data_IF_007311823991
#
_entry.id   IF_007311823991
#
_cell.length_a   1.000
_cell.length_b   1.000
_cell.length_c   1.000
_cell.angle_alpha   90.00
_cell.angle_beta   90.00
_cell.angle_gamma   90.00
#
_symmetry.space_group_name_H-M   'P 1'
#
loop_
_entity.id
_entity.type
_entity.pdbx_description
1 polymer ?
#
# COMPACT_ATOMS: atom_id res chain seq x y z
N UNK A 1 -31.60 13.80 -5.44
CA UNK A 1 -31.00 12.16 -6.24
C UNK A 1 -29.67 11.96 -5.94
N UNK A 2 -28.89 11.03 -4.63
CA UNK A 2 -27.89 10.83 -4.70
C UNK A 2 -26.88 10.44 -5.42
N UNK A 3 -26.06 11.66 -5.86
CA UNK A 3 -24.84 11.52 -6.68
C UNK A 3 -23.96 10.56 -6.68
N UNK A 4 -24.58 8.99 -8.33
CA UNK A 4 -23.57 7.72 -7.66
C UNK A 4 -22.50 8.19 -7.93
N UNK A 5 -21.44 8.25 -6.68
CA UNK A 5 -19.98 8.26 -6.91
C UNK A 5 -19.80 6.89 -7.12
N UNK A 6 -19.40 6.59 -8.41
CA UNK A 6 -18.88 5.19 -8.82
C UNK A 6 -17.44 5.58 -9.12
N UNK A 7 -16.89 5.29 -7.69
CA UNK A 7 -15.63 4.73 -7.94
C UNK A 7 -14.63 4.95 -9.48
N UNK A 8 -14.55 5.74 -10.01
CA UNK A 8 -14.17 5.03 -11.18
C UNK A 8 -12.98 4.65 -11.56
N UNK A 9 -12.70 3.38 -12.26
CA UNK A 9 -11.64 3.02 -13.00
C UNK A 9 -10.20 2.48 -11.84
N UNK A 10 -10.43 1.16 -11.10
CA UNK A 10 -9.72 0.49 -10.42
C UNK A 10 -9.80 -0.26 -11.73
N UNK A 11 -8.32 -0.93 -12.33
CA UNK A 11 -8.34 -2.33 -12.89
C UNK A 11 -8.86 -3.51 -12.03
N UNK A 12 -8.77 -4.53 -12.10
CA UNK A 12 -8.57 -5.74 -11.36
C UNK A 12 -7.07 -6.06 -11.21
N UNK A 13 -6.49 -5.50 -9.72
CA UNK A 13 -5.34 -5.04 -8.85
C UNK A 13 -4.51 -4.62 -8.59
N UNK A 14 -4.81 -3.08 -8.78
CA UNK A 14 -4.67 -2.32 -7.72
C UNK A 14 -5.48 -2.09 -6.35
N UNK A 15 -4.28 -2.72 -5.44
CA UNK A 15 -5.13 -2.55 -3.55
C UNK A 15 -3.93 -1.51 -3.03
N UNK A 16 -4.32 -0.93 -2.07
CA UNK A 16 -4.05 -0.25 -1.34
C UNK A 16 -2.17 -0.65 -1.17
N UNK A 17 -1.55 -0.24 -0.74
CA UNK A 17 -0.26 -0.12 -0.09
C UNK A 17 -0.77 0.00 1.36
N UNK A 18 0.24 -1.16 1.89
CA UNK A 18 0.05 -1.35 3.23
C UNK A 18 0.61 -0.48 4.02
N UNK A 19 1.70 0.50 3.65
CA UNK A 19 2.33 1.26 4.11
C UNK A 19 1.96 2.95 3.18
N UNK A 20 1.80 4.15 3.39
CA UNK A 20 1.90 5.13 2.07
C UNK A 20 2.92 5.22 1.79
N UNK A 21 2.96 5.90 0.43
CA UNK A 21 3.84 5.94 -1.13
C UNK A 21 3.45 7.26 -1.68
N UNK A 22 4.83 7.94 -1.08
CA UNK A 22 4.89 8.92 -2.14
C UNK A 22 6.26 9.27 -3.18
N UNK A 23 5.70 9.56 -4.11
CA UNK A 23 6.51 8.89 -5.64
C UNK A 23 7.10 10.60 -5.65
N UNK A 24 8.58 10.92 -5.82
CA UNK A 24 8.82 12.16 -6.47
C UNK A 24 9.42 11.77 -7.68
N UNK A 25 9.04 12.74 -8.67
CA UNK A 25 9.14 12.46 -9.81
C UNK A 25 9.64 13.58 -11.00
N UNK A 26 10.03 13.34 -11.95
CA UNK A 26 10.99 14.51 -12.71
C UNK A 26 12.38 14.16 -13.78
N UNK A 27 12.33 15.28 -14.76
CA UNK A 27 13.74 14.50 -15.65
C UNK A 27 14.65 14.93 -14.69
N UNK A 28 15.96 14.23 -15.26
CA UNK A 28 17.26 14.54 -14.36
C UNK A 28 17.62 15.80 -14.64
N UNK A 29 17.90 16.18 -13.11
CA UNK A 29 18.65 17.55 -12.62
C UNK A 29 17.27 18.65 -12.35
N UNK A 30 15.81 17.67 -12.36
CA UNK A 30 15.12 18.62 -11.61
C UNK A 30 14.80 18.87 -10.71
N UNK A 31 16.03 18.51 -9.43
CA UNK A 31 15.86 19.03 -8.15
C UNK A 31 15.06 17.68 -7.10
N UNK A 32 14.89 16.63 -7.47
CA UNK A 32 14.54 15.63 -6.98
C UNK A 32 15.37 14.88 -5.96
N UNK A 33 16.38 15.07 -5.98
CA UNK A 33 17.14 15.06 -4.44
C UNK A 33 17.15 15.38 -3.80
N UNK A 34 17.65 17.02 -4.12
CA UNK A 34 17.23 17.73 -2.93
C UNK A 34 15.72 17.55 -2.16
N UNK A 35 14.98 17.44 -2.88
CA UNK A 35 13.19 17.40 -2.38
C UNK A 35 13.39 16.02 -1.48
N UNK A 36 13.60 15.46 -1.62
CA UNK A 36 14.01 14.04 -1.29
C UNK A 36 14.71 14.20 0.48
N UNK A 37 16.04 14.58 0.27
CA UNK A 37 16.39 15.01 1.16
C UNK A 37 16.26 16.02 2.57
N UNK A 38 15.44 16.89 1.96
CA UNK A 38 14.89 18.12 2.98
C UNK A 38 13.36 17.42 3.38
N UNK A 39 12.76 16.69 2.47
CA UNK A 39 11.56 16.09 2.84
C UNK A 39 11.96 14.86 4.58
N UNK A 40 13.10 14.21 3.64
CA UNK A 40 13.41 12.59 4.68
C UNK A 40 13.77 13.36 6.06
N UNK A 41 14.57 14.27 6.14
CA UNK A 41 15.21 14.88 7.34
C UNK A 41 14.01 15.64 8.20
N UNK A 42 13.15 16.10 7.65
CA UNK A 42 12.22 17.07 8.11
C UNK A 42 10.93 15.85 8.89
N UNK A 43 10.84 15.39 7.95
CA UNK A 43 9.72 13.70 8.34
C UNK A 43 10.10 13.34 9.80
N UNK A 44 11.81 13.01 9.34
CA UNK A 44 12.67 11.65 10.82
C UNK A 44 12.49 12.85 11.88
N UNK A 45 12.90 14.07 12.21
CA UNK A 45 12.87 15.48 12.54
C UNK A 45 11.39 15.24 13.22
N UNK A 46 10.39 15.04 12.74
CA UNK A 46 9.13 14.99 13.41
C UNK A 46 8.44 13.51 14.11
N UNK A 47 9.37 12.40 13.61
CA UNK A 47 9.00 11.25 14.69
C UNK A 47 9.00 9.80 13.49
N UNK A 48 8.75 10.35 12.33
CA UNK A 48 8.39 9.56 11.38
C UNK A 48 9.53 8.68 10.60
N UNK A 49 9.26 6.85 10.69
CA UNK A 49 10.41 6.67 10.42
C UNK A 49 10.12 6.06 8.59
N UNK A 50 10.79 7.14 7.63
CA UNK A 50 10.68 7.00 6.41
C UNK A 50 12.10 5.48 5.60
N UNK A 51 11.90 5.22 4.43
CA UNK A 51 12.31 4.68 4.04
C UNK A 51 12.42 5.30 2.29
N UNK A 52 13.46 5.13 1.58
CA UNK A 52 13.60 5.55 0.25
C UNK A 52 13.64 4.67 -0.91
N UNK A 53 13.56 4.27 -1.45
CA UNK A 53 14.13 3.79 -2.90
C UNK A 53 14.19 4.29 -4.06
N UNK A 54 15.25 3.94 -4.79
CA UNK A 54 15.59 4.71 -6.18
C UNK A 54 16.07 4.13 -6.92
N UNK A 55 15.19 4.71 -8.28
CA UNK A 55 15.02 3.95 -9.98
C UNK A 55 16.55 4.65 -10.13
N UNK A 56 17.31 3.15 -10.72
CA UNK A 56 18.29 3.43 -11.76
C UNK A 56 18.26 3.81 -13.41
N UNK A 57 18.01 4.24 -13.71
CA UNK A 57 17.68 4.11 -15.54
C UNK A 57 19.12 4.02 -16.25
N UNK A 58 19.84 3.66 -15.71
CA UNK A 58 21.15 2.57 -16.69
C UNK A 58 21.18 1.42 -17.00
N UNK A 59 21.20 1.12 -17.92
CA UNK A 59 21.22 -0.39 -18.40
C UNK A 59 22.05 -1.69 -18.41
N UNK A 60 22.05 -2.64 -17.33
CA UNK A 60 22.93 -2.89 -16.53
C UNK A 60 23.96 -2.59 -15.46
N UNK A 61 23.26 -1.55 -14.77
CA UNK A 61 23.86 -1.06 -13.50
C UNK A 61 23.72 -1.92 -12.57
N UNK A 62 25.02 -2.13 -11.93
CA UNK A 62 25.22 -2.61 -10.44
C UNK A 62 26.15 -1.82 -9.27
N UNK A 63 25.49 -1.85 -8.52
CA UNK A 63 25.59 -1.47 -6.71
C UNK A 63 27.03 -2.22 -6.21
N UNK A 64 27.23 -3.41 -6.44
CA UNK A 64 27.86 -4.54 -6.67
C UNK A 64 29.19 -4.59 -7.19
N UNK A 65 30.55 -4.81 -7.02
CA UNK A 65 31.45 -4.43 -7.43
C UNK A 65 31.82 -6.00 -8.12
N UNK A 66 32.12 -6.01 -9.41
CA UNK A 66 32.78 -7.21 -10.42
C UNK A 66 33.91 -7.91 -9.92
N UNK A 67 33.50 -9.44 -9.39
CA UNK A 67 35.26 -9.96 -9.17
C UNK A 67 35.26 -9.92 -7.41
N UNK A 68 34.47 -9.32 -7.14
CA UNK A 68 34.44 -9.35 -5.29
C UNK A 68 33.68 -10.18 -4.55
N UNK A 69 34.14 -10.41 -3.14
CA UNK A 69 33.44 -11.70 -2.87
C UNK A 69 32.15 -11.68 -2.38
N UNK A 70 31.25 -10.39 -2.03
CA UNK A 70 29.89 -10.62 -2.64
C UNK A 70 29.20 -10.52 -4.19
N UNK A 71 30.00 -10.55 -4.82
CA UNK A 71 29.38 -10.27 -6.32
C UNK A 71 30.03 -11.73 -6.46
N UNK A 72 30.93 -12.74 -6.16
CA UNK A 72 31.55 -14.08 -6.33
C UNK A 72 30.48 -15.07 -5.67
N UNK A 73 29.71 -14.58 -4.35
CA UNK A 73 28.96 -15.32 -4.09
C UNK A 73 27.33 -15.26 -5.07
N UNK A 74 26.98 -14.05 -5.18
CA UNK A 74 25.91 -14.48 -6.09
C UNK A 74 26.20 -14.55 -7.42
N UNK A 75 27.38 -14.78 -7.80
CA UNK A 75 27.80 -15.53 -9.29
C UNK A 75 28.28 -16.98 -8.96
N UNK A 76 27.98 -17.45 -7.88
CA UNK A 76 27.75 -19.02 -7.56
C UNK A 76 26.32 -19.59 -7.21
N UNK A 77 25.51 -18.21 -7.07
CA UNK A 77 23.75 -18.57 -7.52
C UNK A 77 23.00 -18.15 -5.97
N UNK A 78 24.16 -17.95 -5.06
CA UNK A 78 23.18 -17.47 -3.94
C UNK A 78 22.36 -15.63 -3.98
N UNK A 79 21.38 -15.81 -3.38
CA UNK A 79 20.68 -14.68 -3.65
C UNK A 79 19.30 -15.20 -2.35
N UNK A 80 18.51 -13.70 -1.51
CA UNK A 80 19.98 -13.01 -1.28
C UNK A 80 21.45 -12.46 -0.94
N UNK A 81 22.06 -12.23 -1.20
CA UNK A 81 23.74 -11.63 -1.21
C UNK A 81 23.64 -10.57 0.10
N UNK A 82 23.79 -11.33 1.57
CA UNK A 82 23.80 -9.84 2.61
C UNK A 82 25.15 -10.11 3.36
N UNK A 83 25.40 -8.66 3.18
CA UNK A 83 26.78 -7.96 3.97
C UNK A 83 26.57 -7.32 5.07
N UNK A 84 27.25 -7.45 5.76
CA UNK A 84 27.23 -6.94 7.18
C UNK A 84 28.89 -6.06 7.74
N UNK A 85 28.77 -4.92 7.90
CA UNK A 85 30.26 -4.24 8.34
C UNK A 85 29.72 -3.43 9.94
N UNK A 86 30.42 -2.71 10.01
CA UNK A 86 30.17 -1.91 11.24
C UNK A 86 29.64 -0.68 11.05
N UNK A 87 29.07 -0.52 10.18
CA UNK A 87 28.74 0.75 9.95
C UNK A 87 27.26 0.66 9.12
N UNK A 88 26.82 -0.93 7.79
CA UNK A 88 25.52 -0.54 7.52
C UNK A 88 25.80 -2.13 6.95
N UNK A 89 24.41 -2.66 7.01
CA UNK A 89 24.06 -3.62 5.97
C UNK A 89 23.42 -3.53 4.70
N UNK A 90 24.16 -4.32 3.99
CA UNK A 90 23.43 -4.33 2.71
C UNK A 90 22.76 -5.53 1.88
N UNK A 91 21.67 -5.77 1.47
CA UNK A 91 21.05 -7.26 0.90
C UNK A 91 20.69 -6.69 -0.19
N UNK A 92 21.45 -7.63 -1.00
CA UNK A 92 21.73 -7.93 -2.52
C UNK A 92 20.60 -9.35 -3.68
N UNK A 93 19.81 -7.88 -4.10
CA UNK A 93 19.36 -9.31 -4.85
C UNK A 93 19.62 -9.23 -6.35
N UNK A 94 20.07 -10.67 -6.86
CA UNK A 94 20.01 -10.54 -8.39
C UNK A 94 19.60 -10.42 -9.53
N UNK A 95 17.83 -10.71 -8.77
CA UNK A 95 16.57 -10.83 -9.89
C UNK A 95 16.51 -9.79 -10.67
N UNK A 96 17.05 -8.23 -10.28
CA UNK A 96 16.63 -6.98 -11.10
C UNK A 96 14.94 -6.60 -11.61
N UNK A 97 15.09 -5.80 -12.26
CA UNK A 97 13.68 -5.04 -11.99
C UNK A 97 12.71 -5.73 -12.93
N UNK A 98 13.21 -6.89 -13.72
CA UNK A 98 12.20 -7.89 -14.34
C UNK A 98 11.34 -8.18 -13.37
N UNK A 99 11.75 -9.26 -12.18
CA UNK A 99 10.98 -9.53 -11.04
C UNK A 99 10.12 -8.40 -10.13
N UNK A 100 10.27 -7.37 -10.11
CA UNK A 100 10.37 -5.99 -8.97
C UNK A 100 9.01 -5.25 -9.48
N UNK A 101 7.74 -5.76 -8.86
CA UNK A 101 6.50 -5.16 -8.89
C UNK A 101 6.68 -4.27 -7.46
N UNK A 102 5.71 -3.15 -7.32
CA UNK A 102 5.68 -2.37 -6.66
C UNK A 102 5.03 -2.97 -5.16
N UNK A 103 4.84 -3.77 -5.22
CA UNK A 103 4.49 -4.93 -4.00
C UNK A 103 5.64 -5.79 -3.42
N UNK A 104 6.20 -5.97 -4.38
CA UNK A 104 7.92 -6.92 -4.04
C UNK A 104 8.62 -6.17 -3.39
N UNK A 105 8.94 -4.52 -3.55
CA UNK A 105 9.43 -3.49 -3.37
C UNK A 105 9.23 -3.66 -1.73
N UNK A 106 7.62 -3.29 -1.55
CA UNK A 106 7.31 -3.08 -0.21
C UNK A 106 7.67 -4.17 0.61
N UNK A 107 7.43 -5.29 -0.26
CA UNK A 107 7.90 -6.33 1.09
C UNK A 107 9.36 -6.50 1.53
N UNK A 108 10.51 -5.46 0.88
CA UNK A 108 11.73 -6.05 1.26
C UNK A 108 11.99 -4.80 2.30
N UNK A 109 11.01 -3.74 2.26
CA UNK A 109 11.28 -2.48 3.18
C UNK A 109 11.05 -2.90 4.94
N UNK A 110 11.30 -3.04 5.69
CA UNK A 110 10.78 -2.77 7.09
C UNK A 110 9.89 -2.16 7.51
N UNK A 111 9.95 -2.37 8.69
CA UNK A 111 8.06 -1.15 9.37
C UNK A 111 8.82 0.37 9.17
N UNK A 112 8.19 0.87 8.11
CA UNK A 112 8.46 2.30 7.77
C UNK A 112 7.15 3.01 7.98
N UNK A 113 6.62 3.95 8.49
CA UNK A 113 5.85 4.98 7.87
C UNK A 113 5.13 5.48 6.53
N UNK A 114 6.24 5.50 6.27
CA UNK A 114 6.67 5.88 4.51
C UNK A 114 7.14 5.43 3.73
N UNK A 115 6.73 5.23 2.36
CA UNK A 115 8.22 4.96 1.29
C UNK A 115 8.06 6.18 0.34
N UNK A 116 9.41 6.55 0.49
CA UNK A 116 9.26 7.65 -0.67
C UNK A 116 10.29 6.92 -1.75
N UNK A 117 9.84 7.09 -3.01
CA UNK A 117 10.03 6.67 -4.13
C UNK A 117 10.68 7.60 -5.03
N UNK A 118 12.22 7.79 -5.12
CA UNK A 118 13.08 8.49 -6.57
C UNK A 118 12.33 7.88 -7.89
N UNK A 119 12.12 8.43 -8.91
CA UNK A 119 11.69 8.16 -10.46
C UNK A 119 10.55 7.68 -10.35
N UNK A 120 10.59 5.76 -10.97
CA UNK A 120 9.76 4.96 -11.20
C UNK A 120 8.66 5.21 -12.14
N UNK A 121 8.40 6.11 -12.62
CA UNK A 121 7.57 7.19 -13.67
C UNK A 121 6.74 6.57 -13.96
N UNK A 122 7.20 5.64 -15.08
CA UNK A 122 6.27 3.79 -15.55
C UNK A 122 4.94 3.85 -14.65
N UNK A 123 5.58 3.26 -13.75
CA UNK A 123 4.62 2.61 -12.56
C UNK A 123 3.77 3.45 -11.29
N UNK A 124 4.39 4.83 -11.30
CA UNK A 124 4.05 5.30 -10.33
C UNK A 124 2.69 6.65 -10.99
N UNK A 125 3.16 6.92 -12.31
CA UNK A 125 2.22 7.95 -12.67
C UNK A 125 0.42 7.65 -12.55
N UNK A 126 0.80 6.15 -13.29
CA UNK A 126 -1.05 5.40 -13.01
C UNK A 126 -2.01 5.21 -11.83
N UNK A 127 -0.75 4.71 -10.86
CA UNK A 127 -1.18 4.39 -9.82
C UNK A 127 -1.68 5.43 -9.18
N UNK A 128 -3.33 5.91 -9.06
CA UNK A 128 -3.85 6.42 -7.86
C UNK A 128 -3.68 6.09 -6.12
N UNK A 129 -2.89 5.43 -5.80
CA UNK A 129 -2.82 5.22 -4.22
C UNK A 129 -0.94 5.84 -4.00
N UNK A 130 -0.45 6.25 -4.60
CA UNK A 130 0.50 7.11 -4.81
C UNK A 130 0.96 8.43 -4.92
N UNK A 131 0.48 9.08 -3.62
CA UNK A 131 0.86 10.65 -3.60
C UNK A 131 2.40 11.13 -4.24
N UNK A 132 1.82 11.88 -5.38
CA UNK A 132 3.22 12.73 -6.41
C UNK A 132 3.53 13.74 -5.92
N UNK A 133 5.13 13.94 -6.18
CA UNK A 133 5.75 15.25 -5.99
C UNK A 133 6.56 15.48 -7.35
N UNK A 134 5.97 16.19 -8.28
CA UNK A 134 6.57 16.52 -9.66
C UNK A 134 7.49 17.60 -9.33
N UNK A 135 9.05 17.23 -9.45
CA UNK A 135 9.62 18.27 -9.88
C UNK A 135 10.24 18.43 -11.56
N UNK A 136 9.53 19.81 -11.68
CA UNK A 136 9.97 20.17 -12.62
C UNK A 136 10.71 21.36 -13.11
N UNK A 137 11.43 21.77 -14.69
CA UNK A 137 12.34 22.87 -15.21
C UNK A 137 11.27 23.52 -15.85
N UNK A 138 10.62 23.55 -16.57
CA UNK A 138 9.96 24.69 -17.35
C UNK A 138 8.29 24.47 -17.23
N UNK A 139 7.63 25.42 -17.48
CA UNK A 139 6.06 25.18 -17.86
C UNK A 139 5.68 23.86 -18.74
N UNK A 140 6.14 23.98 -19.64
CA UNK A 140 6.32 22.61 -20.46
C UNK A 140 6.02 21.33 -19.73
N UNK A 141 7.04 20.93 -19.38
CA UNK A 141 6.92 20.23 -18.57
C UNK A 141 5.88 19.83 -17.02
N UNK A 142 5.73 20.58 -16.70
CA UNK A 142 4.36 21.14 -15.88
C UNK A 142 3.10 20.62 -16.34
N UNK A 143 2.96 20.84 -17.42
CA UNK A 143 1.70 20.78 -18.70
C UNK A 143 1.85 19.32 -18.85
N UNK A 144 2.84 18.74 -19.53
CA UNK A 144 2.91 17.34 -19.55
C UNK A 144 2.66 16.38 -18.52
N UNK A 145 3.39 16.18 -17.03
CA UNK A 145 3.17 16.38 -15.87
C UNK A 145 2.01 15.90 -15.43
N UNK A 146 1.63 17.33 -15.88
CA UNK A 146 -0.44 16.85 -15.31
C UNK A 146 -1.26 16.66 -15.92
N UNK A 147 -1.09 16.39 -17.54
CA UNK A 147 -2.12 15.30 -18.06
C UNK A 147 -1.65 13.92 -18.05
N UNK A 148 -0.45 13.43 -17.93
CA UNK A 148 -0.40 12.19 -17.37
C UNK A 148 -0.28 11.63 -16.03
N UNK A 149 -0.39 12.45 -15.07
CA UNK A 149 -0.67 11.88 -13.50
C UNK A 149 -2.44 11.27 -13.49
N UNK A 150 -2.09 10.15 -12.84
CA UNK A 150 -3.77 9.80 -11.96
C UNK A 150 -3.42 9.61 -10.61
N UNK A 151 -4.76 10.08 -9.73
CA UNK A 151 -4.60 10.44 -8.53
C UNK A 151 -4.05 11.66 -8.30
N UNK A 152 -3.31 11.49 -6.75
CA UNK A 152 -2.82 12.72 -6.11
C UNK A 152 -2.04 13.07 -6.30
N UNK A 153 -2.12 14.59 -6.91
CA UNK A 153 -0.50 15.36 -7.17
C UNK A 153 -0.32 16.29 -5.89
N UNK A 154 0.79 15.94 -5.30
CA UNK A 154 0.82 16.81 -3.86
C UNK A 154 1.39 18.46 -4.06
N UNK A 155 2.14 18.42 -5.07
CA UNK A 155 2.99 19.29 -5.15
C UNK A 155 3.17 19.07 -6.86
N UNK A 156 3.56 20.51 -8.07
CA UNK A 156 4.50 20.85 -8.67
C UNK A 156 5.66 21.52 -7.98
N UNK A 157 6.22 21.48 -8.00
CA UNK A 157 7.83 22.12 -7.59
C UNK A 157 9.41 22.27 -8.42
N UNK A 158 9.77 23.59 -8.38
CA UNK A 158 11.05 23.68 -9.32
C UNK A 158 12.12 24.13 -8.45
N UNK A 159 13.14 23.94 -8.56
CA UNK A 159 14.62 24.70 -8.36
C UNK A 159 14.18 26.32 -8.95
N UNK A 160 14.02 26.69 -9.97
CA UNK A 160 13.67 27.55 -10.09
C UNK A 160 12.39 28.63 -10.06
N UNK A 161 12.11 29.94 -9.97
CA UNK A 161 10.23 30.33 -9.70
C UNK A 161 10.30 30.04 -11.21
N UNK A 162 8.90 29.13 -11.09
CA UNK A 162 8.55 29.45 -12.40
C UNK A 162 6.75 29.77 -12.55
N UNK A 163 6.63 30.48 -11.20
CA UNK A 163 4.97 31.30 -11.05
C UNK A 163 3.88 30.27 -10.40
N UNK A 164 2.97 30.62 -9.77
CA UNK A 164 2.01 29.64 -9.56
C UNK A 164 1.38 28.59 -10.50
N UNK A 165 0.99 27.28 -10.41
CA UNK A 165 0.91 26.96 -9.12
C UNK A 165 2.22 25.83 -8.42
N UNK A 166 3.42 26.09 -9.41
CA UNK A 166 4.65 25.94 -8.76
C UNK A 166 5.48 26.05 -7.50
N UNK A 167 5.77 25.15 -7.36
CA UNK A 167 6.21 25.79 -5.73
C UNK A 167 7.91 25.38 -5.82
N UNK A 168 8.75 26.49 -4.99
CA UNK A 168 9.97 26.76 -4.82
C UNK A 168 10.35 26.07 -4.19
N UNK A 169 11.15 25.15 -4.92
CA UNK A 169 11.82 23.80 -4.14
C UNK A 169 12.60 24.71 -2.63
N UNK A 170 13.58 25.53 -2.85
CA UNK A 170 14.26 26.39 -1.81
C UNK A 170 13.19 26.97 -0.67
N UNK A 171 12.32 27.77 -0.87
CA UNK A 171 11.41 28.64 0.20
C UNK A 171 10.27 27.96 0.07
N UNK A 172 9.83 26.95 -0.20
CA UNK A 172 8.73 26.18 0.07
C UNK A 172 8.95 24.43 0.58
N UNK A 173 10.11 24.56 1.09
CA UNK A 173 9.95 22.80 1.78
C UNK A 173 9.19 22.54 2.65
N UNK A 174 8.80 23.76 3.49
CA UNK A 174 8.12 23.39 4.69
C UNK A 174 6.87 22.63 4.48
N UNK A 175 6.12 23.86 3.59
CA UNK A 175 4.84 23.36 2.51
C UNK A 175 4.33 21.99 1.93
N UNK A 176 5.70 21.60 1.73
CA UNK A 176 5.98 20.90 0.72
C UNK A 176 5.86 19.47 2.11
N UNK A 177 6.31 19.40 2.81
CA UNK A 177 7.05 18.36 4.04
C UNK A 177 5.15 18.84 4.55
N UNK A 178 4.25 19.65 4.77
CA UNK A 178 2.83 19.57 5.63
C UNK A 178 2.19 18.78 4.38
N UNK A 179 2.05 19.11 3.19
CA UNK A 179 1.41 18.57 2.39
C UNK A 179 1.93 16.85 2.32
N UNK A 180 2.94 16.45 2.62
CA UNK A 180 3.50 15.00 2.81
C UNK A 180 3.00 14.28 3.74
N UNK A 181 2.78 15.29 5.27
CA UNK A 181 2.54 14.86 6.48
C UNK A 181 0.53 14.35 6.19
N UNK A 182 0.36 15.32 5.65
CA UNK A 182 -1.32 15.27 5.61
C UNK A 182 -1.46 14.21 4.56
N UNK A 183 -0.77 13.91 3.74
CA UNK A 183 -1.14 12.79 2.76
C UNK A 183 -1.22 11.42 3.47
N UNK A 184 -0.07 11.37 3.79
CA UNK A 184 0.52 10.11 5.10
C UNK A 184 -0.22 9.68 6.14
N UNK A 185 -0.69 11.22 6.49
CA UNK A 185 -1.48 10.72 7.57
C UNK A 185 -3.37 10.01 7.40
N UNK A 186 -3.57 11.27 6.32
CA UNK A 186 -4.77 10.43 5.79
C UNK A 186 -4.75 8.85 5.60
N UNK A 187 -3.73 8.64 4.43
CA UNK A 187 -3.56 6.65 4.09
C UNK A 187 -3.20 6.31 4.90
N UNK A 188 -2.65 6.60 6.38
CA UNK A 188 -2.73 5.89 7.61
C UNK A 188 -4.41 5.84 8.05
N UNK A 189 -5.01 6.55 7.97
CA UNK A 189 -6.69 6.51 8.89
C UNK A 189 -7.17 5.66 7.96
N UNK A 190 -7.24 5.86 6.49
CA UNK A 190 -7.70 5.08 5.21
C UNK A 190 -7.79 3.69 5.78
N UNK A 191 -6.20 3.03 5.86
CA UNK A 191 -5.69 1.81 5.87
C UNK A 191 -6.49 1.15 7.47
N UNK A 192 -6.19 2.01 8.56
CA UNK A 192 -7.11 1.69 9.88
C UNK A 192 -8.54 0.87 9.72
N UNK A 193 -8.63 2.05 8.66
CA UNK A 193 -10.43 1.81 8.64
C UNK A 193 -10.59 0.58 8.05
N UNK A 194 -9.82 0.20 6.58
CA UNK A 194 -9.74 -0.67 5.91
C UNK A 194 -9.70 -2.21 6.78
N UNK A 195 -8.63 -2.07 7.33
CA UNK A 195 -8.57 -3.15 8.26
C UNK A 195 -9.80 -3.34 9.02
N UNK A 196 -10.69 -2.76 9.43
CA UNK A 196 -11.48 -3.05 10.35
C UNK A 196 -13.03 -3.40 9.41
N UNK A 197 -13.20 -3.42 8.00
CA UNK A 197 -13.75 -3.76 7.08
C UNK A 197 -13.31 -5.17 6.72
N UNK A 198 -14.39 -5.95 6.21
CA UNK A 198 -14.07 -7.48 6.26
C UNK A 198 -13.29 -7.79 4.75
N UNK A 199 -13.28 -6.51 3.93
CA UNK A 199 -11.79 -6.42 2.66
C UNK A 199 -12.40 -7.39 1.55
N UNK A 200 -13.23 -7.82 1.47
CA UNK A 200 -13.81 -8.63 0.18
C UNK A 200 -14.20 -8.23 -0.93
N UNK A 201 -14.19 -6.79 -0.98
CA UNK A 201 -14.79 -6.16 -1.87
C UNK A 201 -16.04 -6.58 -2.90
N UNK A 202 -16.84 -7.31 -2.05
CA UNK A 202 -18.32 -7.83 -2.91
C UNK A 202 -19.43 -7.51 -3.43
N UNK A 203 -19.21 -5.95 -3.71
CA UNK A 203 -19.80 -5.35 -4.40
C UNK A 203 -21.04 -4.80 -3.68
N UNK A 204 -21.27 -5.32 -2.34
CA UNK A 204 -22.89 -5.21 -2.05
C UNK A 204 -23.49 -3.63 -1.47
N UNK A 205 -22.68 -3.11 -1.08
CA UNK A 205 -22.60 -1.53 -0.50
C UNK A 205 -22.71 -0.83 -2.08
N UNK A 206 -22.96 0.92 -1.54
CA UNK A 206 -22.82 1.51 -2.58
C UNK A 206 -21.57 1.90 -3.24
N UNK A 207 -20.12 1.67 -2.49
CA UNK A 207 -18.97 2.61 -3.26
C UNK A 207 -18.71 0.51 -3.49
N UNK A 208 -19.01 -0.28 -3.53
CA UNK A 208 -18.36 -1.37 -4.17
C UNK A 208 -17.07 -2.18 -3.75
N UNK A 209 -15.98 -1.30 -3.87
CA UNK A 209 -14.81 -1.78 -2.99
C UNK A 209 -15.05 -1.45 -1.40
N UNK A 210 -14.34 -2.19 -0.78
CA UNK A 210 -14.07 -1.92 0.98
C UNK A 210 -13.12 -0.67 1.29
N UNK A 211 -11.83 -0.30 0.31
CA UNK A 211 -11.34 0.74 0.17
C UNK A 211 -11.88 2.08 0.12
N UNK A 212 -13.31 1.91 -1.45
CA UNK A 212 -14.18 2.91 -1.47
C UNK A 212 -14.95 3.35 0.01
N UNK A 213 -15.48 2.68 0.59
CA UNK A 213 -16.02 2.37 1.78
C UNK A 213 -15.33 3.03 2.79
N UNK A 214 -13.44 2.59 2.92
CA UNK A 214 -12.91 3.28 3.87
C UNK A 214 -12.51 4.78 3.71
N UNK A 215 -12.42 5.20 3.02
CA UNK A 215 -12.11 7.01 2.14
C UNK A 215 -13.52 7.71 2.54
N UNK A 216 -14.76 6.82 2.53
CA UNK A 216 -15.87 7.66 2.53
C UNK A 216 -16.02 7.62 4.43
N UNK A 217 -15.74 6.55 4.59
CA UNK A 217 -15.64 6.71 6.70
C UNK A 217 -14.83 7.67 7.09
N UNK A 218 -13.73 7.64 5.94
CA UNK A 218 -12.56 9.01 6.28
C UNK A 218 -12.48 10.39 6.58
N UNK A 219 -13.42 10.51 5.29
CA UNK A 219 -14.32 11.72 5.04
C UNK A 219 -15.79 12.29 6.09
N UNK A 220 -16.23 11.32 6.80
CA UNK A 220 -16.85 11.61 7.37
C UNK A 220 -18.38 11.43 6.59
N UNK A 221 -18.63 10.64 5.21
CA UNK A 221 -19.02 10.31 4.84
C UNK A 221 -20.36 9.24 4.64
N UNK A 222 -19.98 8.15 5.22
CA UNK A 222 -19.98 6.78 5.67
C UNK A 222 -19.98 6.70 7.04
N UNK A 223 -20.19 5.73 7.41
CA UNK A 223 -20.18 4.51 8.59
C UNK A 223 -19.43 3.22 8.81
N UNK A 224 -18.77 2.48 9.66
CA UNK A 224 -18.91 0.98 9.06
C UNK A 224 -19.87 0.65 8.89
N UNK A 225 -20.95 0.52 9.66
CA UNK A 225 -22.40 -0.10 9.09
C UNK A 225 -22.97 0.32 8.07
N UNK A 226 -22.31 0.86 7.27
CA UNK A 226 -22.91 1.00 5.57
C UNK A 226 -22.25 -0.36 5.01
N UNK A 227 -21.14 -0.48 5.50
CA UNK A 227 -21.07 -2.16 5.34
C UNK A 227 -22.25 -2.89 5.22
N UNK A 228 -22.41 -3.51 4.17
CA UNK A 228 -23.66 -4.86 4.38
C UNK A 228 -23.16 -6.24 4.75
N UNK A 229 -22.20 -6.33 4.75
CA UNK A 229 -21.27 -7.34 5.61
C UNK A 229 -21.34 -7.18 7.39
N UNK A 230 -20.93 -6.40 7.42
CA UNK A 230 -20.89 -5.74 9.12
C UNK A 230 -22.04 -6.31 9.34
N UNK A 231 -23.23 -5.28 8.97
CA UNK A 231 -25.06 -5.58 9.37
C UNK A 231 -24.93 -6.61 9.75
N UNK A 232 -24.94 -7.30 8.69
CA UNK A 232 -25.45 -8.78 8.71
C UNK A 232 -24.67 -9.92 9.77
N UNK A 233 -23.50 -9.64 9.72
CA UNK A 233 -22.56 -10.70 10.78
C UNK A 233 -22.82 -10.84 12.36
N UNK A 234 -23.75 -10.66 13.08
CA UNK A 234 -24.86 -10.53 14.12
C UNK A 234 -25.04 -11.78 13.92
N UNK A 235 -26.00 -11.53 12.38
CA UNK A 235 -26.78 -12.70 12.21
C UNK A 235 -26.43 -14.04 11.34
N UNK A 236 -24.99 -14.38 11.36
CA UNK A 236 -24.25 -15.29 10.79
C UNK A 236 -24.66 -16.50 11.58
N UNK A 237 -24.71 -17.46 10.99
CA UNK A 237 -24.80 -18.83 11.60
C UNK A 237 -23.08 -19.26 12.27
N UNK A 238 -21.95 -19.12 11.39
CA UNK A 238 -20.96 -19.35 11.34
C UNK A 238 -20.01 -17.90 11.76
N UNK A 239 -19.05 -18.59 12.82
CA UNK A 239 -18.21 -17.86 13.21
C UNK A 239 -16.58 -18.87 13.29
N UNK A 240 -15.57 -18.16 12.56
CA UNK A 240 -14.16 -18.75 12.02
C UNK A 240 -13.76 -17.98 12.92
N UNK A 241 -12.60 -18.20 13.59
CA UNK A 241 -11.46 -17.79 14.03
C UNK A 241 -9.78 -18.30 13.92
N UNK A 242 -8.79 -17.93 13.68
CA UNK A 242 -7.75 -18.02 13.16
C UNK A 242 -6.28 -17.41 14.25
N UNK A 243 -6.10 -18.23 15.15
CA UNK A 243 -5.01 -17.02 15.98
C UNK A 243 -5.81 -16.44 16.96
N UNK A 244 -6.90 -16.25 17.56
CA UNK A 244 -7.63 -15.73 18.38
C UNK A 244 -8.77 -14.54 17.33
N UNK A 245 -8.21 -13.72 16.14
CA UNK A 245 -8.50 -13.25 15.26
C UNK A 245 -9.61 -13.66 14.31
N UNK A 246 -10.66 -13.13 14.41
CA UNK A 246 -12.32 -13.79 13.43
C UNK A 246 -12.31 -13.20 11.72
N UNK A 247 -12.00 -14.72 11.48
CA UNK A 247 -12.17 -14.40 10.12
C UNK A 247 -13.47 -13.90 9.35
N UNK A 248 -13.60 -12.64 8.53
CA UNK A 248 -14.52 -12.42 8.07
C UNK A 248 -14.91 -12.95 6.82
N UNK A 249 -16.15 -13.52 6.89
CA UNK A 249 -16.86 -14.38 5.99
C UNK A 249 -18.16 -13.52 5.72
N UNK A 250 -18.50 -14.24 4.62
CA UNK A 250 -20.02 -13.59 3.60
C UNK A 250 -21.09 -14.55 3.86
N UNK A 251 -22.29 -14.23 4.17
CA UNK A 251 -23.34 -15.31 4.24
C UNK A 251 -23.11 -16.68 4.15
N UNK A 252 -22.82 -16.49 2.35
CA UNK A 252 -23.00 -17.74 1.38
C UNK A 252 -21.69 -18.97 2.15
N UNK A 253 -20.87 -18.23 2.21
CA UNK A 253 -19.51 -19.28 3.15
C UNK A 253 -20.02 -19.20 4.53
N UNK A 254 -20.79 -19.02 5.47
CA UNK A 254 -21.46 -19.30 6.83
C UNK A 254 -22.35 -20.33 6.07
N UNK A 255 -23.36 -20.09 5.40
CA UNK A 255 -23.68 -21.81 5.52
C UNK A 255 -23.39 -22.50 5.28
N UNK A 256 -22.12 -22.34 3.64
CA UNK A 256 -21.31 -23.64 3.34
C UNK A 256 -20.76 -24.20 4.51
N UNK A 257 -20.10 -23.38 5.39
CA UNK A 257 -18.95 -24.37 6.38
C UNK A 257 -19.79 -25.11 7.55
N UNK A 258 -21.12 -24.65 8.01
CA UNK A 258 -22.20 -24.73 8.95
C UNK A 258 -22.88 -26.45 8.35
N UNK A 259 -23.29 -26.07 7.35
CA UNK A 259 -23.68 -27.17 6.72
C UNK A 259 -22.98 -28.26 6.22
N UNK A 260 -21.48 -28.43 5.91
CA UNK A 260 -20.57 -29.28 5.61
C UNK A 260 -19.94 -29.70 7.12
N UNK A 261 -19.56 -29.18 8.37
CA UNK A 261 -19.43 -29.36 9.36
C UNK A 261 -20.45 -29.86 9.63
N UNK A 262 -21.95 -29.88 9.83
CA UNK A 262 -23.13 -30.46 10.48
C UNK A 262 -23.01 -32.36 9.76
N UNK A 263 -22.76 -32.00 8.17
CA UNK A 263 -22.68 -32.89 7.61
C UNK A 263 -22.14 -34.13 8.02
N UNK A 264 -20.79 -33.66 7.91
CA UNK A 264 -19.52 -34.31 8.96
C UNK A 264 -19.76 -35.11 10.18
N UNK A 265 -20.52 -34.53 11.27
CA UNK A 265 -20.70 -34.78 12.96
C UNK A 265 -21.74 -35.79 12.46
N UNK A 266 -22.60 -35.19 11.71
CA UNK A 266 -23.91 -36.45 11.67
C UNK A 266 -23.60 -37.82 11.28
N UNK A 267 -22.91 -37.92 11.13
CA UNK A 267 -22.00 -39.62 10.74
C UNK A 267 -21.28 -39.90 11.97
N UNK A 268 -21.26 -39.42 13.10
CA UNK A 268 -20.44 -39.73 14.34
C UNK A 268 -21.63 -40.90 15.15
N UNK A 269 -21.00 -41.93 16.14
CA UNK A 269 -22.07 -42.33 16.54
C UNK A 269 -22.20 -41.69 18.17
N UNK A 270 -23.72 -41.78 18.12
CA UNK A 270 -24.10 -41.02 19.40
C UNK A 270 -24.25 -39.57 19.33
N UNK A 271 -24.21 -38.73 18.01
CA UNK A 271 -24.88 -37.19 18.01
C UNK A 271 -25.81 -37.85 16.92
N UNK A 272 -26.71 -36.74 17.49
CA UNK A 272 -28.15 -36.09 17.35
C UNK A 272 -28.23 -34.70 16.75
N UNK A 273 -28.50 -34.60 15.35
CA UNK A 273 -28.45 -33.19 15.14
C UNK A 273 -30.15 -32.55 14.77
N UNK A 274 -30.61 -31.85 15.21
CA UNK A 274 -32.08 -31.21 15.77
C UNK A 274 -31.55 -29.56 14.50
N UNK A 275 -30.87 -29.07 14.71
CA UNK A 275 -30.47 -27.93 13.85
C UNK A 275 -30.55 -26.20 14.72
N UNK A 276 -30.50 -26.24 16.16
CA UNK A 276 -30.34 -24.95 16.88
C UNK A 276 -29.22 -25.63 17.77
N UNK A 277 -28.60 -26.30 17.59
CA UNK A 277 -27.24 -26.50 18.53
C UNK A 277 -26.17 -25.28 18.19
N UNK A 278 -25.38 -25.09 19.22
CA UNK A 278 -24.17 -24.72 19.25
C UNK A 278 -23.00 -25.36 19.25
N UNK A 279 -22.14 -25.32 17.95
CA UNK A 279 -20.95 -26.45 17.72
C UNK A 279 -20.10 -25.48 17.40
N UNK A 280 -18.78 -26.25 18.49
CA UNK A 280 -17.61 -25.88 18.82
C UNK A 280 -16.77 -27.16 18.22
N UNK A 281 -15.87 -26.33 17.14
CA UNK A 281 -14.57 -27.06 16.72
C UNK A 281 -13.38 -26.57 16.82
N UNK A 282 -12.15 -27.41 17.38
CA UNK A 282 -11.14 -26.61 17.97
C UNK A 282 -9.85 -27.54 17.73
N UNK A 283 -9.05 -26.93 16.68
CA UNK A 283 -7.91 -27.80 15.76
C UNK A 283 -6.81 -27.21 16.24
N UNK A 284 -5.62 -27.63 17.36
CA UNK A 284 -5.12 -27.08 17.82
C UNK A 284 -3.49 -28.36 17.00
N UNK A 285 -2.67 -27.76 17.34
CA UNK A 285 -1.04 -28.40 16.69
C UNK A 285 -1.00 -28.92 18.46
N UNK A 286 -0.33 -30.72 18.11
CA UNK A 286 -0.32 -31.66 18.74
C UNK A 286 1.23 -30.92 19.32
N UNK A 287 0.85 -30.05 20.78
CA UNK A 287 2.59 -30.23 21.60
C UNK A 287 3.66 -31.24 21.15
#
# INVERSE_FOLDING_TARGET
>A
MPTTFLCEGAEMGERPTRIPVIAVIGYKESGKTTVIEGLTSRLTERGYSVATAKHIDQKGFRIDKEGKDTWRHAASGANPVIAVSDVETAVIHRRGLGALNLRSLLGLIPKADLLILEGFSKIVLGDKHIGKIVCVRTLREYEDFRRRIRGEALAFCSLETLGEPILSVKENLSTLTERAIEYVERRKSILEILDSLPNLDCGKCQYRRCECLAEAIHDGRAKLDDCVLIKVRPKLKTRITLNGVEVHINPFISEIVRRSVLGMISTLKGVEIRGDETLQIEISQKK
#
